data_IF_108439472614
#
_entry.id   IF_108439472614
#
_cell.length_a   1.000
_cell.length_b   1.000
_cell.length_c   1.000
_cell.angle_alpha   90.00
_cell.angle_beta   90.00
_cell.angle_gamma   90.00
#
_symmetry.space_group_name_H-M   'P 1'
#
loop_
_entity.id
_entity.type
_entity.pdbx_description
1 polymer ?
#
# COMPACT_ATOMS: atom_id res chain seq x y z
N UNK A 1 -7.83 8.79 -14.27
CA UNK A 1 -6.99 7.42 -14.61
C UNK A 1 -6.24 6.89 -13.35
N UNK A 2 -6.75 5.75 -12.66
CA UNK A 2 -6.75 5.72 -11.21
C UNK A 2 -4.92 5.62 -11.23
N UNK A 3 -4.29 5.82 -9.80
CA UNK A 3 -2.50 5.53 -9.66
C UNK A 3 -2.66 3.93 -9.44
N UNK A 4 -2.01 3.33 -10.19
CA UNK A 4 -1.57 2.09 -9.85
C UNK A 4 0.01 2.16 -10.28
N UNK A 5 0.87 2.00 -8.89
CA UNK A 5 2.33 1.90 -9.33
C UNK A 5 2.82 0.90 -7.58
N UNK A 6 3.67 0.37 -8.76
CA UNK A 6 4.90 -0.47 -7.20
C UNK A 6 5.34 0.53 -6.47
N UNK A 7 5.73 -0.19 -5.30
CA UNK A 7 6.68 1.09 -4.51
C UNK A 7 7.27 -0.17 -3.51
N UNK A 8 8.52 0.19 -2.74
CA UNK A 8 8.82 -0.32 -1.60
C UNK A 8 8.40 0.19 -0.38
N UNK A 9 7.70 -0.89 0.39
CA UNK A 9 7.77 -0.52 1.64
C UNK A 9 8.21 -1.45 2.71
N UNK A 10 8.68 -1.31 3.89
CA UNK A 10 9.43 -2.57 4.57
C UNK A 10 10.44 -3.35 3.89
N UNK A 11 11.59 -2.69 2.49
CA UNK A 11 11.91 -3.71 1.87
C UNK A 11 10.98 -4.84 0.99
N UNK A 12 9.70 -4.86 0.96
CA UNK A 12 8.53 -5.87 0.17
C UNK A 12 8.32 -4.86 -0.96
N UNK A 13 8.08 -5.35 -1.89
CA UNK A 13 7.15 -4.91 -3.29
C UNK A 13 5.79 -4.90 -3.05
N UNK A 14 5.07 -3.54 -3.16
CA UNK A 14 3.42 -3.69 -2.82
C UNK A 14 3.15 -2.42 -4.42
N UNK A 15 1.74 -2.43 -3.94
CA UNK A 15 1.75 -2.14 -5.24
C UNK A 15 0.17 -0.61 -4.70
N UNK A 16 0.91 0.46 -4.97
CA UNK A 16 0.14 1.75 -4.07
C UNK A 16 -0.67 2.05 -5.44
N UNK A 17 -2.09 1.71 -4.85
CA UNK A 17 -3.17 1.90 -5.71
C UNK A 17 -4.17 2.67 -4.91
N UNK A 18 -6.04 2.71 -5.20
CA UNK A 18 -7.14 3.02 -4.67
C UNK A 18 -7.55 1.66 -4.50
N UNK A 19 -8.36 1.32 -3.44
CA UNK A 19 -9.44 0.40 -2.94
C UNK A 19 -10.55 0.57 -3.55
N UNK A 20 -11.22 -0.26 -4.34
CA UNK A 20 -12.08 -0.32 -5.04
C UNK A 20 -13.69 0.15 -4.76
N UNK A 21 -13.80 -0.28 -3.61
CA UNK A 21 -14.83 -0.36 -2.85
C UNK A 21 -15.35 1.34 -2.21
N UNK A 22 -13.78 2.12 -1.60
CA UNK A 22 -13.77 3.24 -1.03
C UNK A 22 -13.41 4.72 -1.75
N UNK A 23 -12.50 3.74 -2.87
CA UNK A 23 -10.99 4.51 -3.38
C UNK A 23 -10.63 5.33 -2.46
N UNK A 24 -10.28 5.19 -1.46
CA UNK A 24 -9.09 4.78 -0.46
C UNK A 24 -8.13 4.82 -0.61
N UNK A 25 -6.83 5.22 -0.93
CA UNK A 25 -5.27 4.81 -1.44
C UNK A 25 -4.82 3.73 -0.17
N UNK A 26 -4.05 2.59 -0.74
CA UNK A 26 -3.60 1.26 -0.29
C UNK A 26 -2.44 0.83 -0.92
N UNK A 27 -1.64 0.06 0.20
CA UNK A 27 -0.83 -0.63 -0.58
C UNK A 27 -1.23 -2.20 -0.60
N UNK A 28 -2.00 -2.55 -1.93
CA UNK A 28 -1.84 -3.95 -1.95
C UNK A 28 -0.87 -5.34 -2.21
N UNK A 29 -1.31 -6.34 -2.05
CA UNK A 29 0.00 -7.31 -1.62
C UNK A 29 0.59 -7.76 -3.53
N UNK A 30 1.31 -8.20 -3.51
CA UNK A 30 2.10 -9.36 -4.70
C UNK A 30 2.32 -10.05 -4.37
N UNK A 31 2.60 -10.59 -3.57
CA UNK A 31 3.14 -12.41 -2.86
C UNK A 31 1.75 -12.25 -1.65
N UNK A 32 1.54 -13.71 -1.70
CA UNK A 32 0.49 -14.15 -0.70
C UNK A 32 1.41 -13.89 0.76
N UNK A 33 2.98 -14.30 1.33
CA UNK A 33 3.54 -14.16 2.38
C UNK A 33 3.66 -12.89 2.87
N UNK A 34 3.24 -12.14 2.24
CA UNK A 34 3.31 -10.65 2.79
C UNK A 34 1.35 -10.32 3.30
N UNK A 35 0.34 -11.40 3.19
CA UNK A 35 -0.52 -11.39 4.46
C UNK A 35 -0.54 -11.10 5.95
N UNK A 36 1.00 -11.65 6.19
CA UNK A 36 1.26 -11.51 7.69
C UNK A 36 2.53 -10.27 8.01
N UNK A 37 2.06 -9.15 7.16
CA UNK A 37 2.93 -8.06 7.66
C UNK A 37 2.04 -7.07 8.37
N UNK A 38 2.52 -6.33 8.86
CA UNK A 38 1.93 -5.45 10.15
C UNK A 38 0.84 -4.57 9.16
N UNK A 39 -0.07 -4.59 9.91
CA UNK A 39 -1.64 -3.63 9.46
C UNK A 39 -1.96 -3.53 8.05
N UNK A 40 -1.65 -5.39 7.72
CA UNK A 40 -2.32 -5.98 6.54
C UNK A 40 -3.79 -6.38 7.09
N UNK A 41 -5.04 -5.56 5.93
CA UNK A 41 -6.36 -5.72 6.40
C UNK A 41 -6.90 -7.01 5.13
N UNK A 42 -8.05 -7.42 5.80
CA UNK A 42 -8.25 -8.52 4.80
C UNK A 42 -9.44 -8.13 3.74
N UNK A 43 -9.51 -7.42 2.51
CA UNK A 43 -10.89 -6.38 2.42
C UNK A 43 -11.62 -7.02 0.94
N UNK A 44 -11.53 -8.05 1.24
CA UNK A 44 -12.06 -9.10 0.00
C UNK A 44 -12.99 -10.42 0.23
N UNK A 45 -13.37 -11.11 -0.55
CA UNK A 45 -13.82 -12.53 -0.72
C UNK A 45 -12.92 -13.70 -1.52
N UNK A 46 -11.62 -13.19 -1.82
CA UNK A 46 -10.42 -14.11 -2.16
C UNK A 46 -9.19 -14.15 -1.21
N UNK A 47 -8.36 -15.18 -1.19
CA UNK A 47 -7.63 -14.91 -0.63
C UNK A 47 -6.26 -14.18 -0.24
N UNK A 48 -6.04 -13.35 -1.31
CA UNK A 48 -5.64 -12.66 -2.13
C UNK A 48 -5.98 -11.52 -2.00
N UNK A 49 -6.82 -11.06 -1.37
CA UNK A 49 -7.32 -9.57 -1.20
C UNK A 49 -7.25 -8.74 -0.03
N UNK A 50 -5.62 -8.39 0.05
CA UNK A 50 -5.56 -7.73 1.43
C UNK A 50 -4.29 -6.59 0.71
N UNK A 51 -4.54 -5.07 1.77
CA UNK A 51 -4.04 -4.11 1.64
C UNK A 51 -3.98 -3.63 3.00
N UNK A 52 -2.78 -2.66 2.78
CA UNK A 52 -2.42 -1.77 4.58
C UNK A 52 -3.37 -0.59 4.05
N UNK A 53 -3.52 0.14 4.24
CA UNK A 53 -4.36 1.14 4.18
C UNK A 53 -3.69 2.48 4.39
N UNK A 54 -3.53 3.90 3.76
CA UNK A 54 -2.13 4.55 4.34
C UNK A 54 -2.83 5.43 5.45
N UNK A 55 -4.29 5.86 5.26
CA UNK A 55 -4.87 6.24 6.79
C UNK A 55 -4.27 5.36 8.09
N UNK A 56 -4.00 4.52 7.79
CA UNK A 56 -3.28 3.71 9.21
C UNK A 56 -2.00 3.39 9.49
N UNK A 57 -0.97 4.37 9.00
CA UNK A 57 0.31 4.41 8.63
C UNK A 57 0.29 6.09 9.53
N UNK A 58 1.59 5.48 10.42
CA UNK A 58 1.79 6.89 10.45
C UNK A 58 2.80 7.78 9.87
N UNK A 59 3.21 8.99 9.66
CA UNK A 59 3.79 9.99 9.02
C UNK A 59 5.39 9.39 9.03
N UNK A 60 6.27 8.20 9.80
CA UNK A 60 7.00 8.04 9.89
C UNK A 60 7.16 6.76 8.67
N UNK A 61 6.20 5.71 9.07
CA UNK A 61 5.98 4.63 7.79
C UNK A 61 5.33 5.21 6.69
N UNK A 62 4.65 5.99 6.11
CA UNK A 62 4.34 6.50 5.29
C UNK A 62 5.29 7.14 4.44
N UNK A 63 6.77 7.23 5.17
CA UNK A 63 8.11 8.04 4.32
C UNK A 63 8.65 7.14 4.41
N UNK A 64 8.50 6.44 4.79
CA UNK A 64 9.21 4.25 4.11
C UNK A 64 8.60 4.18 2.83
N UNK A 65 7.62 4.88 2.36
CA UNK A 65 6.86 4.72 1.19
C UNK A 65 8.38 4.97 0.27
N UNK A 66 8.97 4.34 -0.54
CA UNK A 66 9.65 4.73 -2.02
C UNK A 66 9.18 4.20 -3.16
N UNK A 67 10.25 4.51 -4.56
CA UNK A 67 9.54 3.78 -5.51
C UNK A 67 10.37 2.76 -5.46
N UNK A 68 10.98 1.76 -6.71
CA UNK A 68 11.33 0.59 -6.59
C UNK A 68 13.18 1.00 -6.69
N UNK A 69 13.20 2.45 -7.48
CA UNK A 69 14.72 2.83 -7.29
C UNK A 69 15.20 3.66 -6.01
N UNK A 70 14.35 2.98 -4.89
CA UNK A 70 14.00 3.48 -3.41
C UNK A 70 14.23 5.26 -3.74
N UNK A 71 13.62 6.01 -4.18
CA UNK A 71 13.55 7.96 -4.29
C UNK A 71 12.26 7.37 -3.42
N UNK A 72 12.11 8.36 -2.28
CA UNK A 72 10.88 8.56 -1.32
C UNK A 72 9.67 9.35 -2.19
N UNK A 73 8.41 8.63 -1.64
CA UNK A 73 7.53 9.27 -2.84
C UNK A 73 6.47 9.85 -1.92
N UNK A 74 5.96 11.31 -2.20
CA UNK A 74 4.63 12.36 -1.47
C UNK A 74 3.79 11.29 -1.20
N UNK A 75 3.18 10.60 -0.94
CA UNK A 75 2.51 9.93 -0.83
C UNK A 75 1.09 10.38 0.25
N UNK A 76 1.40 11.53 0.70
CA UNK A 76 0.63 12.28 1.88
C UNK A 76 -0.80 13.02 0.92
N UNK A 77 -0.18 13.50 -0.23
CA UNK A 77 -0.91 13.71 -1.15
C UNK A 77 -2.68 12.97 -1.48
N UNK A 78 -2.28 11.46 -1.06
CA UNK A 78 -2.91 10.83 -1.82
C UNK A 78 -4.29 10.66 -0.89
N UNK A 79 -3.87 10.89 0.58
CA UNK A 79 -4.77 10.99 1.67
C UNK A 79 -5.77 12.55 1.53
N UNK A 80 -6.18 13.33 0.69
CA UNK A 80 -6.79 14.37 0.62
C UNK A 80 -8.25 13.88 0.12
#
# INVERSE_FOLDING_TARGET
MGMEQKVLYNGQVLTLTRFWATGDPCLWITDPQQTEMAKMEFVGGHPDEYCIFLKNLTKAELAQITSLDGVPLNVKEELQ
#
